data_IF_456451943201
#
_entry.id   IF_456451943201
#
_cell.length_a   1.000
_cell.length_b   1.000
_cell.length_c   1.000
_cell.angle_alpha   90.00
_cell.angle_beta   90.00
_cell.angle_gamma   90.00
#
_symmetry.space_group_name_H-M   'P 1'
#
loop_
_entity.id
_entity.type
_entity.pdbx_description
1 polymer ?
#
# COMPACT_ATOMS: atom_id res chain seq x y z
N UNK A 1 2.55 6.10 -21.87
CA UNK A 1 2.86 7.73 -20.78
C UNK A 1 1.80 7.24 -19.88
N UNK A 2 1.92 7.41 -18.56
CA UNK A 2 0.83 6.89 -17.70
C UNK A 2 -0.04 8.53 -17.76
N UNK A 3 -1.16 7.38 -17.68
CA UNK A 3 -2.55 8.72 -17.71
C UNK A 3 -2.30 9.31 -16.30
N UNK A 4 -2.76 10.50 -16.71
CA UNK A 4 -3.07 11.85 -15.43
C UNK A 4 -4.32 11.33 -14.76
N UNK A 5 -4.36 11.03 -13.39
CA UNK A 5 -5.55 10.72 -12.98
C UNK A 5 -6.86 11.30 -12.71
N UNK A 6 -6.15 13.25 -12.60
CA UNK A 6 -7.62 13.70 -13.04
C UNK A 6 -7.88 14.68 -14.42
N UNK A 7 -7.14 14.08 -15.03
CA UNK A 7 -7.27 14.38 -16.44
C UNK A 7 -8.77 13.33 -17.10
N UNK A 8 -10.09 14.42 -18.01
CA UNK A 8 -10.95 13.87 -18.84
C UNK A 8 -10.62 12.33 -19.55
N UNK A 9 -11.51 11.10 -19.46
CA UNK A 9 -11.19 10.21 -20.27
C UNK A 9 -12.90 9.68 -20.98
N UNK A 10 -12.66 9.29 -21.99
CA UNK A 10 -13.57 8.80 -22.58
C UNK A 10 -14.06 7.15 -22.52
N UNK A 11 -15.02 6.79 -21.73
CA UNK A 11 -15.42 5.50 -21.57
C UNK A 11 -15.99 4.61 -22.82
N UNK A 12 -15.42 3.24 -22.58
CA UNK A 12 -15.79 2.24 -23.61
C UNK A 12 -17.73 2.17 -23.97
N UNK A 13 -18.22 2.77 -22.89
CA UNK A 13 -20.09 2.85 -22.84
C UNK A 13 -19.91 4.28 -23.49
N UNK A 14 -19.38 5.01 -24.20
CA UNK A 14 -19.59 6.55 -24.88
C UNK A 14 -19.48 8.02 -23.98
N UNK A 15 -19.70 7.77 -22.56
CA UNK A 15 -19.58 8.29 -21.72
C UNK A 15 -18.27 9.46 -21.64
N UNK A 16 -18.55 10.69 -21.09
CA UNK A 16 -17.22 11.26 -20.80
C UNK A 16 -17.33 11.80 -18.88
N UNK A 17 -15.91 10.53 -18.61
CA UNK A 17 -16.19 10.87 -17.45
C UNK A 17 -14.66 12.33 -17.04
N UNK A 18 -14.89 12.81 -15.65
CA UNK A 18 -13.88 13.84 -15.32
C UNK A 18 -12.63 13.49 -14.97
N UNK A 19 -12.52 12.05 -14.62
CA UNK A 19 -11.29 11.09 -14.32
C UNK A 19 -11.47 9.70 -14.36
N UNK A 20 -10.09 9.06 -14.21
CA UNK A 20 -10.12 7.70 -14.48
C UNK A 20 -10.93 7.29 -13.27
N UNK A 21 -11.09 7.76 -12.01
CA UNK A 21 -11.42 7.50 -10.94
C UNK A 21 -12.90 7.51 -11.14
N UNK A 22 -13.17 8.33 -11.31
CA UNK A 22 -14.89 8.64 -11.66
C UNK A 22 -15.62 7.52 -12.86
N UNK A 23 -14.73 7.08 -13.59
CA UNK A 23 -14.75 6.05 -14.44
C UNK A 23 -14.87 4.53 -13.58
N UNK A 24 -13.75 4.56 -12.63
CA UNK A 24 -13.76 2.80 -11.86
C UNK A 24 -14.58 3.00 -10.84
N UNK A 25 -15.19 4.78 -10.67
CA UNK A 25 -16.04 4.31 -9.46
C UNK A 25 -17.74 3.65 -10.09
N UNK A 26 -17.98 4.06 -11.00
CA UNK A 26 -19.01 4.23 -12.31
C UNK A 26 -19.06 2.44 -12.32
N UNK A 27 -18.09 2.10 -13.12
CA UNK A 27 -17.85 0.85 -13.23
C UNK A 27 -17.94 -0.31 -11.92
N UNK A 28 -17.64 0.09 -10.69
CA UNK A 28 -17.83 -0.85 -9.33
C UNK A 28 -19.21 -0.59 -9.19
N UNK A 29 -19.50 0.13 -9.05
CA UNK A 29 -21.55 0.69 -8.60
C UNK A 29 -22.15 -0.08 -9.67
N UNK A 30 -22.31 -0.21 -10.69
CA UNK A 30 -23.52 -1.01 -11.67
C UNK A 30 -22.49 -2.12 -12.29
N UNK A 31 -21.35 -2.57 -11.51
CA UNK A 31 -20.99 -4.37 -11.89
C UNK A 31 -20.73 -4.19 -13.62
N UNK A 32 -20.42 -2.98 -13.88
CA UNK A 32 -20.13 -2.75 -15.15
C UNK A 32 -18.72 -2.44 -15.81
N UNK A 33 -17.58 -3.26 -16.95
CA UNK A 33 -16.40 -3.29 -17.21
C UNK A 33 -16.52 -2.34 -17.84
N UNK A 34 -16.28 -0.81 -17.38
CA UNK A 34 -16.20 0.11 -18.46
C UNK A 34 -14.82 0.22 -18.83
N UNK A 35 -14.28 0.27 -19.36
CA UNK A 35 -12.67 0.68 -19.43
C UNK A 35 -12.87 2.39 -19.90
N UNK A 36 -11.59 2.76 -19.96
CA UNK A 36 -10.99 3.87 -20.95
C UNK A 36 -11.28 3.67 -22.41
N UNK A 37 -11.54 4.27 -23.17
CA UNK A 37 -11.54 4.38 -24.60
C UNK A 37 -10.10 5.37 -25.63
N UNK A 38 -10.14 6.12 -24.68
CA UNK A 38 -9.37 7.46 -24.99
C UNK A 38 -9.42 8.99 -23.80
N UNK A 39 -7.77 9.03 -24.41
CA UNK A 39 -8.09 10.25 -23.11
C UNK A 39 -8.85 11.68 -23.80
N UNK A 40 -9.76 12.64 -22.68
CA UNK A 40 -10.32 13.51 -23.35
C UNK A 40 -12.06 13.08 -23.21
N UNK A 41 -12.42 13.57 -23.80
CA UNK A 41 -14.07 14.20 -23.87
C UNK A 41 -14.91 13.08 -25.39
N UNK A 42 -15.34 12.39 -24.94
CA UNK A 42 -16.13 11.23 -26.22
C UNK A 42 -16.68 12.79 -26.72
N UNK A 43 -16.19 11.62 -28.27
CA UNK A 43 -16.84 12.75 -29.22
C UNK A 43 -18.29 11.79 -29.89
N UNK A 44 -19.34 13.47 -29.63
CA UNK A 44 -20.76 12.92 -30.38
C UNK A 44 -20.46 12.18 -31.99
N UNK A 45 -21.33 11.21 -32.01
CA UNK A 45 -21.08 10.69 -33.66
C UNK A 45 -21.77 11.55 -34.77
N UNK A 46 -22.16 12.66 -34.34
CA UNK A 46 -22.38 13.61 -34.90
C UNK A 46 -21.22 14.51 -35.57
N UNK A 47 -20.23 14.46 -34.96
CA UNK A 47 -19.41 15.22 -35.27
C UNK A 47 -18.35 14.19 -36.10
N UNK A 48 -18.72 12.67 -36.15
CA UNK A 48 -18.07 12.06 -37.30
C UNK A 48 -18.46 12.42 -38.93
N UNK A 49 -19.90 12.78 -38.99
CA UNK A 49 -20.46 12.54 -39.92
C UNK A 49 -20.36 14.40 -40.76
N UNK A 50 -19.87 15.40 -40.20
CA UNK A 50 -20.45 16.36 -40.78
C UNK A 50 -18.57 16.45 -41.43
N UNK A 51 -17.62 15.24 -41.29
CA UNK A 51 -16.16 14.83 -41.92
C UNK A 51 -16.32 13.87 -42.99
N UNK A 52 -17.84 13.41 -43.27
CA UNK A 52 -18.08 12.66 -44.56
C UNK A 52 -18.87 13.15 -45.39
N UNK A 53 -19.69 14.61 -45.26
CA UNK A 53 -20.60 15.44 -45.94
C UNK A 53 -19.58 16.44 -46.47
N UNK A 54 -18.20 16.20 -46.13
CA UNK A 54 -17.30 17.35 -46.61
C UNK A 54 -16.65 17.20 -47.59
N UNK A 55 -16.32 15.56 -47.50
CA UNK A 55 -15.50 14.83 -48.28
C UNK A 55 -16.47 14.01 -49.89
N UNK A 56 -17.04 14.32 -49.99
CA UNK A 56 -17.51 13.98 -51.72
C UNK A 56 -17.55 15.47 -52.08
N UNK A 57 -16.77 16.10 -52.32
CA UNK A 57 -16.42 17.25 -53.48
C UNK A 57 -15.06 17.65 -53.98
N UNK A 58 -14.18 16.77 -53.23
CA UNK A 58 -12.80 17.36 -53.79
C UNK A 58 -11.59 16.00 -53.51
N UNK A 59 -11.59 15.29 -54.38
CA UNK A 59 -10.62 14.11 -54.66
C UNK A 59 -9.60 14.57 -55.13
N UNK A 60 -8.21 14.51 -53.84
CA UNK A 60 -7.16 14.52 -54.20
C UNK A 60 -6.32 13.49 -53.09
N UNK A 61 -5.38 12.45 -53.91
CA UNK A 61 -4.85 11.44 -52.34
C UNK A 61 -3.67 11.96 -52.97
N UNK A 62 -2.91 12.87 -52.01
CA UNK A 62 -2.17 13.73 -52.39
C UNK A 62 -1.00 14.64 -51.13
N UNK A 63 0.06 13.67 -50.44
CA UNK A 63 0.98 14.41 -49.51
C UNK A 63 0.68 14.97 -48.83
N UNK A 64 1.57 13.99 -47.50
CA UNK A 64 2.28 14.47 -46.44
C UNK A 64 3.58 15.83 -46.61
N UNK A 65 3.19 16.83 -45.68
CA UNK A 65 4.45 17.75 -45.45
C UNK A 65 5.35 17.51 -43.82
N UNK A 66 6.67 16.77 -44.13
CA UNK A 66 7.66 17.42 -43.06
C UNK A 66 7.69 18.50 -42.77
N UNK A 67 8.39 19.04 -41.58
CA UNK A 67 9.46 20.24 -41.30
C UNK A 67 8.49 21.31 -40.33
N UNK A 68 8.99 21.83 -39.39
CA UNK A 68 10.39 21.16 -39.09
C UNK A 68 10.15 22.72 -37.26
N UNK A 69 10.37 22.10 -36.16
CA UNK A 69 11.58 23.22 -35.53
C UNK A 69 10.83 24.51 -35.09
N UNK A 70 10.90 25.20 -33.75
CA UNK A 70 11.47 26.21 -33.41
C UNK A 70 10.71 26.60 -31.83
N UNK A 71 11.24 26.30 -30.63
CA UNK A 71 12.48 27.30 -29.39
C UNK A 71 11.40 28.37 -28.80
N UNK A 72 11.77 28.76 -27.96
CA UNK A 72 11.65 29.75 -27.09
C UNK A 72 11.15 28.95 -25.65
N UNK A 73 12.04 29.39 -24.31
CA UNK A 73 12.28 30.14 -23.74
C UNK A 73 11.79 30.32 -22.79
N UNK A 74 12.21 30.17 -21.29
CA UNK A 74 12.78 30.15 -20.55
C UNK A 74 11.93 31.59 -19.29
N UNK A 75 12.21 30.77 -18.30
CA UNK A 75 12.18 31.35 -16.91
C UNK A 75 12.63 30.86 -15.87
N UNK A 76 13.71 30.94 -15.56
CA UNK A 76 14.62 31.15 -14.16
C UNK A 76 14.35 30.86 -13.11
N UNK A 77 15.42 29.83 -12.69
CA UNK A 77 15.98 29.51 -11.67
C UNK A 77 16.99 30.31 -11.07
N UNK A 78 16.89 31.05 -10.14
CA UNK A 78 18.24 31.76 -9.70
C UNK A 78 18.13 31.85 -8.20
N UNK A 79 19.02 31.27 -7.80
CA UNK A 79 20.20 31.11 -6.66
C UNK A 79 20.59 32.53 -5.73
N UNK A 80 21.22 32.27 -4.69
CA UNK A 80 22.45 31.94 -4.55
C UNK A 80 22.57 32.11 -3.09
N UNK A 81 23.33 31.20 -2.85
CA UNK A 81 24.39 31.07 -1.45
C UNK A 81 24.61 32.09 -0.61
N UNK A 82 25.09 31.17 0.70
CA UNK A 82 25.98 31.70 1.77
C UNK A 82 26.62 30.89 2.72
N UNK A 83 27.85 30.57 2.43
CA UNK A 83 28.56 29.51 3.47
C UNK A 83 29.02 30.02 4.40
N UNK A 84 29.67 29.31 5.64
CA UNK A 84 30.32 29.17 6.49
C UNK A 84 30.88 28.32 7.78
N UNK A 85 32.11 27.38 7.34
CA UNK A 85 32.56 26.55 8.40
C UNK A 85 32.97 27.26 9.13
N UNK A 86 32.80 26.13 10.23
CA UNK A 86 33.95 26.40 11.19
C UNK A 86 34.01 25.36 11.80
N UNK A 87 35.35 25.08 12.46
CA UNK A 87 36.05 23.94 12.46
C UNK A 87 36.64 24.19 14.10
N UNK A 88 36.38 23.28 14.88
CA UNK A 88 37.57 22.26 15.48
C UNK A 88 37.10 21.61 16.82
N UNK A 89 37.62 20.71 16.90
CA UNK A 89 38.22 20.10 18.86
C UNK A 89 37.09 19.17 19.47
N UNK A 90 37.59 17.92 18.95
CA UNK A 90 37.09 16.99 20.62
C UNK A 90 37.78 16.84 21.38
N UNK A 91 36.53 16.71 22.50
CA UNK A 91 37.22 15.96 23.90
C UNK A 91 35.70 15.54 24.64
N UNK A 92 36.24 14.27 25.36
CA UNK A 92 36.10 12.85 25.69
C UNK A 92 35.15 12.81 26.30
N UNK A 93 34.88 11.13 26.56
CA UNK A 93 33.71 10.11 27.03
C UNK A 93 34.18 10.24 28.73
N UNK A 94 33.61 10.48 29.40
CA UNK A 94 33.45 10.09 30.73
C UNK A 94 33.85 9.07 31.53
N UNK A 95 34.82 8.80 31.92
CA UNK A 95 35.12 7.65 32.79
C UNK A 95 33.96 7.58 33.62
N UNK A 96 33.82 6.48 34.36
CA UNK A 96 32.81 5.62 35.75
C UNK A 96 33.64 4.89 35.87
N UNK A 97 33.66 4.94 37.12
CA UNK A 97 34.37 4.15 38.24
C UNK A 97 34.51 2.57 38.10
N UNK A 98 35.93 1.64 37.66
CA UNK A 98 35.53 0.44 37.97
C UNK A 98 35.56 0.13 39.01
N UNK A 99 34.58 -1.22 39.51
CA UNK A 99 34.46 -2.09 40.77
C UNK A 99 35.58 -3.27 40.32
N UNK A 100 36.45 -3.61 41.07
CA UNK A 100 37.28 -4.55 40.93
C UNK A 100 35.88 -6.02 41.52
N UNK A 101 35.59 -7.03 41.07
CA UNK A 101 35.17 -8.27 41.43
C UNK A 101 36.60 -8.94 41.62
N UNK A 102 36.68 -9.65 42.74
CA UNK A 102 37.76 -10.46 42.54
C UNK A 102 36.76 -11.65 42.41
N UNK A 103 37.40 -12.13 41.23
CA UNK A 103 37.71 -13.33 41.03
C UNK A 103 38.06 -14.70 41.87
N UNK A 104 37.31 -15.73 42.43
CA UNK A 104 37.46 -16.80 43.36
C UNK A 104 38.49 -17.80 42.57
N UNK A 105 39.08 -19.13 42.52
CA UNK A 105 39.47 -19.93 42.05
C UNK A 105 38.56 -21.52 41.72
N UNK A 106 37.57 -21.20 40.30
CA UNK A 106 37.22 -22.08 40.17
C UNK A 106 38.47 -23.41 40.05
N UNK A 107 37.57 -24.45 41.01
CA UNK A 107 38.52 -25.70 41.04
C UNK A 107 38.45 -26.48 39.64
N UNK A 108 39.48 -27.08 39.51
CA UNK A 108 39.87 -28.04 38.35
C UNK A 108 39.01 -29.15 38.40
N UNK A 109 37.84 -29.46 37.43
CA UNK A 109 37.40 -30.31 37.17
C UNK A 109 37.58 -31.36 36.43
N UNK A 110 38.51 -32.49 36.73
CA UNK A 110 39.25 -33.82 35.94
C UNK A 110 38.02 -34.38 35.25
N UNK A 111 38.09 -33.85 33.57
CA UNK A 111 36.92 -34.51 32.60
C UNK A 111 37.68 -36.07 32.92
N UNK A 112 37.07 -36.71 33.57
CA UNK A 112 36.40 -38.26 33.22
C UNK A 112 36.51 -38.45 31.66
N UNK A 113 37.04 -39.82 30.99
CA UNK A 113 37.18 -40.03 29.63
C UNK A 113 35.70 -40.16 29.06
N UNK A 114 35.74 -39.20 27.97
CA UNK A 114 34.93 -39.40 27.24
C UNK A 114 34.75 -40.96 26.80
N UNK A 115 33.69 -41.74 26.78
CA UNK A 115 33.53 -42.69 25.99
C UNK A 115 32.67 -42.17 25.05
N UNK A 116 33.31 -42.25 23.46
CA UNK A 116 32.52 -42.22 22.50
C UNK A 116 31.18 -43.49 22.19
N UNK A 117 30.15 -43.14 22.18
CA UNK A 117 29.16 -44.15 22.11
C UNK A 117 29.53 -44.86 20.48
N UNK A 118 29.12 -46.12 20.21
CA UNK A 118 29.28 -46.94 19.01
C UNK A 118 28.81 -46.30 18.08
N UNK A 119 29.52 -46.21 16.48
CA UNK A 119 29.73 -45.22 14.98
C UNK A 119 27.90 -46.12 14.81
N UNK A 120 26.89 -44.96 14.64
CA UNK A 120 25.56 -45.15 13.74
C UNK A 120 25.95 -45.44 12.70
N UNK A 121 25.40 -46.33 11.58
CA UNK A 121 25.83 -46.80 10.71
C UNK A 121 25.08 -45.54 9.12
N UNK A 122 25.95 -44.78 8.51
CA UNK A 122 26.15 -44.01 7.36
C UNK A 122 25.24 -44.78 6.46
N UNK A 123 23.75 -44.62 6.61
CA UNK A 123 22.50 -44.26 5.34
C UNK A 123 21.26 -43.71 5.18
N UNK A 124 22.03 -42.05 5.55
CA UNK A 124 20.67 -41.47 6.06
C UNK A 124 20.76 -40.06 4.85
N UNK A 125 21.52 -40.13 3.86
CA UNK A 125 21.41 -38.84 3.02
C UNK A 125 19.82 -38.21 3.17
N UNK A 126 19.07 -38.32 4.22
CA UNK A 126 17.91 -37.20 4.20
C UNK A 126 17.78 -36.00 5.28
N UNK A 127 18.17 -34.71 4.80
CA UNK A 127 19.19 -33.47 5.27
C UNK A 127 17.96 -33.76 6.62
N UNK A 128 18.24 -33.51 8.02
CA UNK A 128 17.31 -33.80 9.34
C UNK A 128 17.22 -32.10 9.59
N UNK A 129 16.50 -31.35 8.06
CA UNK A 129 15.93 -29.68 8.55
C UNK A 129 14.85 -29.44 7.59
N UNK A 130 14.40 -30.46 6.38
CA UNK A 130 13.35 -29.76 6.12
C UNK A 130 12.36 -30.19 6.64
N UNK A 131 12.02 -28.81 6.83
CA UNK A 131 10.92 -28.07 7.52
C UNK A 131 9.70 -28.58 6.48
N UNK A 132 8.66 -28.93 6.91
CA UNK A 132 7.55 -29.67 6.91
C UNK A 132 6.43 -29.23 5.82
N UNK A 133 6.94 -28.37 4.65
CA UNK A 133 5.98 -27.91 3.70
C UNK A 133 5.25 -29.10 2.66
N UNK A 134 3.94 -29.78 3.07
CA UNK A 134 3.12 -30.67 2.42
C UNK A 134 3.65 -30.57 0.91
N UNK A 135 3.41 -31.76 0.43
CA UNK A 135 3.50 -31.51 -1.15
C UNK A 135 2.41 -31.00 -1.72
N UNK A 136 2.78 -30.33 -2.49
CA UNK A 136 1.27 -29.11 -3.43
C UNK A 136 1.04 -28.40 -2.62
N UNK A 137 1.64 -27.45 -1.44
CA UNK A 137 1.48 -26.12 -1.17
C UNK A 137 2.49 -24.84 -1.96
N UNK A 138 1.96 -24.01 -2.80
CA UNK A 138 2.99 -22.88 -3.37
C UNK A 138 3.84 -22.49 -2.62
N UNK A 139 4.89 -22.47 -3.09
CA UNK A 139 6.11 -22.01 -2.34
C UNK A 139 6.16 -20.34 -3.09
N UNK A 140 5.61 -19.87 -3.73
CA UNK A 140 6.05 -19.02 -4.68
C UNK A 140 4.51 -18.75 -5.38
N UNK A 141 4.19 -16.78 -4.84
CA UNK A 141 3.25 -16.51 -5.05
C UNK A 141 3.33 -15.20 -5.85
N UNK A 142 2.24 -15.13 -6.95
CA UNK A 142 2.42 -13.60 -7.42
C UNK A 142 1.89 -12.16 -6.91
N UNK A 143 2.66 -11.48 -6.94
CA UNK A 143 2.26 -9.99 -6.17
C UNK A 143 0.73 -9.69 -6.80
N UNK A 144 0.02 -10.15 -7.51
CA UNK A 144 -0.65 -9.19 -7.82
C UNK A 144 -1.96 -9.76 -7.66
N UNK A 145 -2.90 -9.85 -6.50
CA UNK A 145 -3.98 -10.33 -5.93
C UNK A 145 -4.52 -9.74 -4.92
N UNK A 146 -5.39 -9.72 -4.86
CA UNK A 146 -6.11 -8.87 -3.89
C UNK A 146 -6.44 -9.59 -2.53
N UNK A 147 -6.38 -9.15 -1.14
CA UNK A 147 -6.11 -9.72 0.15
C UNK A 147 -7.60 -10.41 0.57
N UNK A 148 -7.69 -11.41 1.42
CA UNK A 148 -8.47 -12.31 1.69
C UNK A 148 -8.06 -12.29 3.75
N UNK A 149 -9.50 -12.38 4.30
CA UNK A 149 -9.75 -12.20 5.75
C UNK A 149 -9.39 -14.11 6.11
N UNK A 150 -8.98 -14.40 6.91
CA UNK A 150 -8.57 -15.52 7.23
C UNK A 150 -9.54 -15.86 8.81
N UNK A 151 -10.19 -16.96 8.59
CA UNK A 151 -10.57 -17.22 9.98
C UNK A 151 -9.86 -17.29 11.58
N UNK A 152 -8.74 -16.60 11.49
CA UNK A 152 -7.61 -16.51 12.41
C UNK A 152 -7.84 -15.18 12.80
N UNK A 153 -8.40 -13.92 12.28
CA UNK A 153 -8.68 -13.08 11.87
C UNK A 153 -6.98 -12.15 11.30
N UNK A 154 -6.21 -12.65 10.49
CA UNK A 154 -5.35 -12.54 9.79
C UNK A 154 -5.24 -11.92 8.36
N UNK A 155 -5.24 -10.76 7.98
CA UNK A 155 -5.38 -10.32 6.30
C UNK A 155 -4.30 -11.16 5.79
N UNK A 156 -4.52 -11.96 5.17
CA UNK A 156 -3.52 -12.27 3.76
C UNK A 156 -3.72 -12.02 2.72
N UNK A 157 -2.02 -11.42 2.24
CA UNK A 157 -2.25 -10.51 1.29
C UNK A 157 -2.47 -10.94 -0.41
N UNK A 158 -2.72 -12.09 -0.04
CA UNK A 158 -3.32 -12.83 -1.37
C UNK A 158 -3.96 -14.04 -1.02
N UNK A 159 -4.77 -14.23 -1.94
CA UNK A 159 -5.29 -16.23 -1.95
C UNK A 159 -4.21 -16.76 -1.81
N UNK A 160 -2.95 -16.53 -2.96
CA UNK A 160 -2.05 -17.60 -2.56
C UNK A 160 -1.49 -17.58 -1.59
N UNK A 161 -1.09 -16.16 -0.99
CA UNK A 161 -0.87 -16.80 0.57
C UNK A 161 -1.38 -17.48 1.30
N UNK A 162 -3.19 -16.95 1.63
CA UNK A 162 -3.76 -17.92 2.27
C UNK A 162 -3.70 -19.43 2.02
N UNK A 163 -3.71 -19.51 0.81
CA UNK A 163 -3.45 -21.03 0.62
C UNK A 163 -2.10 -21.74 1.06
N UNK A 164 -1.08 -20.68 0.64
CA UNK A 164 -0.04 -21.09 0.89
C UNK A 164 0.09 -21.97 2.68
N UNK A 165 -0.51 -20.91 3.21
CA UNK A 165 -0.79 -20.81 4.86
C UNK A 165 -1.59 -22.09 5.04
N UNK A 166 -2.94 -21.86 5.00
CA UNK A 166 -3.71 -23.17 4.74
C UNK A 166 -3.15 -24.42 4.73
N UNK A 167 -2.40 -24.77 3.76
CA UNK A 167 -1.57 -25.68 3.58
C UNK A 167 -0.74 -26.29 4.32
N UNK A 168 0.08 -25.64 5.35
CA UNK A 168 1.09 -26.06 6.05
C UNK A 168 0.49 -26.66 7.67
N UNK A 169 0.90 -27.45 8.02
CA UNK A 169 0.39 -27.83 9.18
C UNK A 169 -0.12 -26.39 10.25
N UNK A 170 1.07 -25.78 10.22
CA UNK A 170 0.34 -24.87 11.49
C UNK A 170 -0.77 -23.74 10.74
N UNK A 171 -1.30 -24.07 9.87
CA UNK A 171 -2.47 -23.20 9.14
C UNK A 171 -3.64 -24.47 8.92
N UNK A 172 -3.29 -25.23 9.66
CA UNK A 172 -4.07 -26.49 9.54
C UNK A 172 -5.55 -26.19 10.32
N UNK A 173 -6.95 -25.78 9.34
CA UNK A 173 -7.91 -25.68 9.68
C UNK A 173 -8.24 -23.76 9.75
N UNK A 174 -7.62 -23.28 8.76
CA UNK A 174 -7.31 -21.99 8.24
C UNK A 174 -8.72 -21.95 7.76
N UNK A 175 -9.49 -20.90 7.22
CA UNK A 175 -10.37 -20.92 6.49
C UNK A 175 -10.77 -18.96 5.88
N UNK A 176 -10.99 -18.95 4.62
CA UNK A 176 -11.45 -18.00 4.21
C UNK A 176 -12.51 -17.38 4.75
N UNK A 177 -12.59 -15.87 5.51
CA UNK A 177 -13.97 -15.78 5.68
C UNK A 177 -14.71 -14.67 4.70
N UNK A 178 -13.90 -14.04 4.44
CA UNK A 178 -14.25 -13.10 2.75
C UNK A 178 -13.26 -12.34 1.88
N UNK A 179 -13.33 -12.02 0.76
CA UNK A 179 -12.55 -11.26 0.34
C UNK A 179 -12.21 -9.80 0.53
N UNK A 180 -11.06 -9.43 0.59
CA UNK A 180 -10.48 -7.92 1.59
C UNK A 180 -9.91 -8.60 2.42
N UNK A 181 -9.39 -7.49 3.02
CA UNK A 181 -8.69 -7.28 4.32
C UNK A 181 -9.41 -7.58 5.62
N UNK A 182 -9.08 -8.18 6.71
CA UNK A 182 -10.16 -8.91 7.61
C UNK A 182 -10.28 -7.41 8.39
N UNK A 183 -11.75 -6.80 8.51
CA UNK A 183 -12.16 -6.04 9.38
C UNK A 183 -11.54 -5.87 10.82
N UNK A 184 -10.71 -5.32 11.16
CA UNK A 184 -9.97 -5.23 12.53
C UNK A 184 -11.11 -5.61 13.78
N UNK A 185 -10.79 -6.19 14.64
CA UNK A 185 -11.42 -6.86 15.74
C UNK A 185 -10.91 -5.72 16.66
N UNK A 186 -12.20 -5.27 17.55
CA UNK A 186 -11.70 -4.33 18.42
C UNK A 186 -10.80 -4.75 19.41
N UNK A 187 -9.54 -4.11 19.23
CA UNK A 187 -8.45 -3.96 20.25
C UNK A 187 -7.27 -4.80 19.35
N UNK A 188 -6.66 -5.14 18.40
CA UNK A 188 -5.77 -5.37 17.86
C UNK A 188 -4.69 -4.06 17.84
N UNK A 189 -3.80 -4.55 17.87
CA UNK A 189 -2.60 -3.36 18.49
C UNK A 189 -1.84 -2.48 17.24
N UNK A 190 -2.47 -1.20 16.91
CA UNK A 190 -1.70 -0.49 15.76
C UNK A 190 -0.47 0.10 16.51
N UNK A 191 -0.05 -0.14 14.87
CA UNK A 191 1.74 0.17 14.89
C UNK A 191 1.55 2.28 14.95
N UNK A 192 2.77 2.35 16.06
CA UNK A 192 2.98 3.47 16.47
C UNK A 192 3.18 4.60 15.57
N UNK A 193 2.78 4.37 14.33
CA UNK A 193 3.54 5.44 13.28
C UNK A 193 2.10 6.46 12.92
N UNK A 194 2.60 7.52 13.22
CA UNK A 194 1.78 8.61 13.05
C UNK A 194 1.30 9.40 11.43
N UNK A 195 0.39 9.30 11.22
CA UNK A 195 -0.42 9.29 9.88
C UNK A 195 -1.80 10.27 10.10
N UNK A 196 -2.09 11.14 10.76
CA UNK A 196 -3.26 11.77 11.00
C UNK A 196 -4.47 12.01 10.22
N UNK A 197 -5.68 11.88 11.07
CA UNK A 197 -6.91 11.98 9.93
C UNK A 197 -7.68 12.17 10.80
N UNK A 198 -9.04 13.26 10.19
CA UNK A 198 -10.14 13.65 10.78
C UNK A 198 -11.07 12.72 10.98
N UNK A 199 -11.51 12.83 11.45
CA UNK A 199 -13.15 11.68 12.00
C UNK A 199 -13.89 12.37 11.48
N UNK A 200 -15.05 11.65 11.05
CA UNK A 200 -16.41 12.57 10.94
C UNK A 200 -17.09 12.70 11.76
N UNK A 201 -17.28 12.65 13.49
CA UNK A 201 -16.95 13.39 14.89
C UNK A 201 -15.85 14.44 14.89
N UNK A 202 -15.10 15.10 14.11
CA UNK A 202 -14.51 16.15 14.34
C UNK A 202 -13.30 15.69 15.34
N UNK A 203 -13.31 14.65 15.67
CA UNK A 203 -11.71 14.03 16.09
C UNK A 203 -11.06 13.79 15.97
N UNK A 204 -9.55 14.60 15.23
CA UNK A 204 -8.43 13.84 15.38
C UNK A 204 -7.93 12.69 15.73
N UNK A 205 -7.43 11.65 14.62
CA UNK A 205 -6.98 10.26 14.89
C UNK A 205 -5.57 10.59 14.94
N UNK A 206 -4.87 9.09 15.35
CA UNK A 206 -3.03 9.31 14.90
C UNK A 206 -2.55 8.51 13.88
N UNK A 207 -4.09 7.63 13.62
CA UNK A 207 -4.03 7.26 12.70
C UNK A 207 -5.03 6.61 12.00
N UNK A 208 -5.59 5.81 11.01
CA UNK A 208 -6.26 5.16 10.80
C UNK A 208 -6.76 4.07 11.29
N UNK A 209 -6.21 3.27 11.92
CA UNK A 209 -5.85 2.30 12.84
C UNK A 209 -6.88 2.54 14.09
N UNK A 210 -6.60 3.64 14.71
CA UNK A 210 -6.72 4.12 15.98
C UNK A 210 -8.18 4.49 15.76
N UNK A 211 -8.73 5.53 14.73
CA UNK A 211 -9.67 5.53 14.13
C UNK A 211 -10.96 4.51 14.15
N UNK A 212 -10.73 3.33 13.14
CA UNK A 212 -11.23 2.02 12.71
C UNK A 212 -10.93 1.29 14.63
N UNK A 213 -10.23 1.28 15.68
CA UNK A 213 -10.76 1.00 16.67
C UNK A 213 -11.25 1.31 17.95
N UNK A 214 -11.80 2.75 17.69
CA UNK A 214 -12.33 3.83 18.20
C UNK A 214 -13.68 3.98 17.91
N UNK A 215 -13.77 3.35 16.37
CA UNK A 215 -15.36 3.08 15.85
C UNK A 215 -16.19 1.74 16.18
N UNK A 216 -15.00 0.31 16.22
CA UNK A 216 -15.18 -0.67 16.80
C UNK A 216 -15.80 -0.84 18.03
N UNK A 217 -14.86 -0.13 19.22
CA UNK A 217 -15.32 0.00 20.60
C UNK A 217 -16.17 0.23 21.17
N UNK A 218 -16.80 1.48 19.85
CA UNK A 218 -17.53 2.13 20.55
C UNK A 218 -19.27 1.91 19.49
N UNK A 219 -18.90 0.92 19.12
CA UNK A 219 -19.64 0.18 18.35
C UNK A 219 -20.76 1.68 17.28
N UNK A 220 -19.77 2.74 16.56
CA UNK A 220 -20.21 3.56 15.78
C UNK A 220 -19.79 3.47 14.74
N UNK A 221 -20.78 2.70 13.78
CA UNK A 221 -21.03 3.22 12.35
C UNK A 221 -20.43 3.88 11.83
N UNK A 222 -20.68 5.24 12.44
CA UNK A 222 -20.81 6.22 11.23
C UNK A 222 -19.34 7.19 11.88
N UNK A 223 -18.77 6.37 12.61
CA UNK A 223 -17.33 7.31 13.39
C UNK A 223 -16.18 6.84 11.37
N UNK A 224 -16.04 8.01 10.85
CA UNK A 224 -15.50 7.31 9.48
C UNK A 224 -14.02 8.31 8.90
N UNK A 225 -13.43 8.25 8.75
CA UNK A 225 -12.08 9.53 8.24
C UNK A 225 -13.00 10.26 7.25
N UNK A 226 -13.59 11.47 7.91
CA UNK A 226 -13.84 12.56 7.07
C UNK A 226 -12.39 13.31 6.09
N UNK A 227 -11.32 13.67 6.41
CA UNK A 227 -10.54 13.66 5.91
C UNK A 227 -8.93 12.99 6.06
N UNK A 228 -7.77 13.29 5.32
CA UNK A 228 -6.50 13.21 5.57
C UNK A 228 -5.61 14.35 6.62
N UNK A 229 -4.69 14.29 7.62
CA UNK A 229 -4.61 15.06 8.24
C UNK A 229 -5.34 15.41 9.45
N UNK A 230 -4.65 16.17 10.23
CA UNK A 230 -5.20 17.08 11.70
C UNK A 230 -6.33 17.42 11.47
N UNK A 231 -7.55 17.34 12.25
CA UNK A 231 -8.74 17.87 12.23
C UNK A 231 -8.22 19.37 12.87
N UNK A 232 -9.11 20.49 11.52
CA UNK A 232 -8.94 21.84 11.67
C UNK A 232 -10.10 22.37 12.50
N UNK A 233 -9.01 22.74 13.70
CA UNK A 233 -9.68 23.42 15.15
C UNK A 233 -10.51 24.66 14.88
N UNK A 234 -11.28 24.77 14.82
CA UNK A 234 -12.36 25.35 14.54
C UNK A 234 -12.51 26.50 15.78
N UNK A 235 -11.53 26.94 16.96
CA UNK A 235 -11.40 28.50 17.18
C UNK A 235 -11.54 29.66 16.41
N UNK A 236 -11.27 29.25 15.04
CA UNK A 236 -12.45 30.37 13.97
C UNK A 236 -13.28 29.65 13.35
N UNK A 237 -14.17 29.66 13.69
CA UNK A 237 -15.82 29.84 13.76
C UNK A 237 -16.03 29.66 11.96
N UNK A 238 -16.53 27.75 11.93
CA UNK A 238 -16.46 27.32 11.07
C UNK A 238 -17.73 26.02 10.82
N UNK A 239 -19.04 26.14 10.30
CA UNK A 239 -20.18 25.18 10.90
C UNK A 239 -19.93 23.88 11.11
N UNK A 240 -20.28 23.38 12.38
CA UNK A 240 -20.36 21.55 12.45
C UNK A 240 -20.08 20.70 10.94
N UNK A 241 -19.54 20.48 10.74
CA UNK A 241 -19.71 19.17 9.65
C UNK A 241 -20.84 18.49 9.66
N UNK A 242 -22.01 18.68 9.34
CA UNK A 242 -23.69 18.46 9.29
C UNK A 242 -23.67 17.14 8.44
N UNK A 243 -23.71 15.62 9.60
CA UNK A 243 -23.78 14.09 8.51
C UNK A 243 -25.06 14.63 7.35
N UNK A 244 -24.71 13.64 6.31
CA UNK A 244 -25.05 13.96 4.91
C UNK A 244 -26.68 13.55 5.54
N UNK A 245 -27.54 13.54 6.42
CA UNK A 245 -29.10 13.17 6.43
C UNK A 245 -29.73 13.43 5.16
N UNK A 246 -30.07 12.58 4.54
CA UNK A 246 -30.81 12.46 3.64
C UNK A 246 -32.31 12.73 3.67
#
# INVERSE_FOLDING_TARGET
MPLDRTSKVCGTDGVTYKSVCLLEMKACMHQTPIMVAYEGGCRPLQAANQQLQNHVSQGDWGQRPHQQQGREGDSSSEESDESSEERSAGRPPTRTPFIPQTIAPTRRILYDRVTIPPQVPESSTTPYYSTMIPEGCPETCPIQDLPVCGSDGVTYGSPCLFKAQSCRPEGSGLTAVYAGACIPTCGSECEALYDPVCGTDGTTYNSVCVLDQTSCRLEDETLTVAYRGECFNTLRGKRPIQPFLR
#
